data_IF_519819193782
#
_entry.id   IF_519819193782
#
_cell.length_a   1.000
_cell.length_b   1.000
_cell.length_c   1.000
_cell.angle_alpha   90.00
_cell.angle_beta   90.00
_cell.angle_gamma   90.00
#
_symmetry.space_group_name_H-M   'P 1'
#
loop_
_entity.id
_entity.type
_entity.pdbx_description
1 polymer ?
#
# COMPACT_ATOMS: atom_id res chain seq x y z
N UNK A 1 10.68 -26.79 -17.43
CA UNK A 1 10.42 -25.57 -16.17
C UNK A 1 9.43 -24.94 -16.57
N UNK A 2 8.45 -24.39 -15.22
CA UNK A 2 7.58 -23.37 -16.00
C UNK A 2 7.66 -22.22 -15.66
N UNK A 3 6.77 -21.14 -16.30
CA UNK A 3 7.12 -19.72 -16.53
C UNK A 3 7.33 -19.30 -14.72
N UNK A 4 7.80 -18.20 -14.27
CA UNK A 4 8.10 -17.77 -13.48
C UNK A 4 6.57 -17.21 -13.02
N UNK A 5 5.68 -18.09 -11.95
CA UNK A 5 4.41 -17.05 -11.74
C UNK A 5 4.57 -15.91 -10.89
N UNK A 6 4.17 -14.56 -12.04
CA UNK A 6 4.09 -13.24 -11.25
C UNK A 6 3.04 -13.13 -9.90
N UNK A 7 3.78 -12.00 -9.15
CA UNK A 7 3.37 -11.49 -8.06
C UNK A 7 1.90 -11.33 -8.11
N UNK A 8 1.26 -11.06 -8.97
CA UNK A 8 -0.46 -10.80 -9.58
C UNK A 8 -0.50 -12.38 -9.54
N UNK A 9 0.02 -13.55 -10.19
CA UNK A 9 -0.66 -14.86 -10.29
C UNK A 9 -0.87 -15.38 -8.92
N UNK A 10 -0.28 -14.53 -7.99
CA UNK A 10 0.50 -15.94 -6.62
C UNK A 10 -0.57 -15.29 -5.77
N UNK A 11 -1.00 -13.78 -6.07
CA UNK A 11 -1.79 -13.06 -4.79
C UNK A 11 -3.45 -13.70 -4.37
N UNK A 12 -3.11 -13.67 -2.93
CA UNK A 12 -4.18 -14.39 -2.26
C UNK A 12 -4.11 -13.72 -0.56
N UNK A 13 -5.19 -14.06 -0.35
CA UNK A 13 -5.04 -13.87 1.54
C UNK A 13 -3.87 -14.59 2.05
N UNK A 14 -3.59 -15.41 1.70
CA UNK A 14 -2.31 -16.31 2.39
C UNK A 14 -0.98 -15.95 1.94
N UNK A 15 -0.61 -15.06 1.26
CA UNK A 15 0.28 -14.65 0.33
C UNK A 15 0.61 -13.33 0.70
N UNK A 16 -0.04 -12.13 0.84
CA UNK A 16 -0.16 -10.87 0.81
C UNK A 16 0.00 -10.48 2.42
N UNK A 17 0.34 -8.81 2.08
CA UNK A 17 0.19 -7.88 3.35
C UNK A 17 0.26 -6.87 2.70
N UNK A 18 0.14 -5.98 3.52
CA UNK A 18 -0.73 -4.80 3.01
C UNK A 18 0.70 -2.99 3.96
N UNK A 19 1.58 -2.40 3.18
CA UNK A 19 2.21 -1.63 3.60
C UNK A 19 2.11 -0.24 3.48
N UNK A 20 1.24 0.71 4.61
CA UNK A 20 0.97 2.14 4.21
C UNK A 20 1.95 3.32 4.67
N UNK A 21 2.67 3.60 3.64
CA UNK A 21 3.27 4.46 3.76
C UNK A 21 3.20 5.85 4.08
N UNK A 22 3.52 6.98 5.11
CA UNK A 22 3.06 7.77 5.34
C UNK A 22 1.76 8.74 5.10
N UNK A 23 0.60 8.19 5.38
CA UNK A 23 -0.70 8.24 4.73
C UNK A 23 -1.18 9.50 6.20
N UNK A 24 -0.31 10.58 6.00
CA UNK A 24 -0.59 11.62 6.95
C UNK A 24 -1.24 12.54 6.79
N UNK A 25 -2.42 13.20 7.39
CA UNK A 25 -3.31 14.22 6.50
C UNK A 25 -2.26 15.15 6.35
N UNK A 26 -1.16 15.96 7.03
CA UNK A 26 -0.39 17.49 6.42
C UNK A 26 0.20 17.03 5.20
N UNK A 27 1.20 15.42 4.86
CA UNK A 27 1.73 14.59 3.99
C UNK A 27 1.16 14.59 2.96
N UNK A 28 -0.33 14.17 3.33
CA UNK A 28 -1.18 13.54 1.64
C UNK A 28 -1.56 15.11 1.19
N UNK A 29 -2.24 15.82 1.91
CA UNK A 29 -2.55 17.45 1.31
C UNK A 29 -1.58 17.92 0.10
N UNK A 30 -0.52 17.45 0.43
CA UNK A 30 0.73 17.76 -0.65
C UNK A 30 0.41 17.20 -1.95
N UNK A 31 -0.17 16.30 -2.12
CA UNK A 31 -0.33 15.36 -3.38
C UNK A 31 -1.16 15.96 -4.68
N UNK A 32 -0.17 16.70 -5.85
CA UNK A 32 -0.66 16.81 -7.01
C UNK A 32 -0.86 16.24 -8.02
N UNK A 33 -0.90 15.10 -8.13
CA UNK A 33 -0.92 13.62 -9.06
C UNK A 33 -2.15 13.09 -8.80
N UNK A 34 -2.53 12.61 -7.53
CA UNK A 34 -3.95 12.08 -7.05
C UNK A 34 -3.71 13.16 -6.27
N UNK A 35 -5.83 13.77 -6.43
CA UNK A 35 -6.39 14.04 -5.29
C UNK A 35 -6.20 13.97 -4.07
N UNK A 36 -6.08 14.57 -3.14
CA UNK A 36 -5.56 14.29 -1.39
C UNK A 36 -7.16 13.21 -1.22
N UNK A 37 -7.93 13.53 -1.60
CA UNK A 37 -9.28 13.20 -1.23
C UNK A 37 -10.08 11.81 -1.90
N UNK A 38 -9.21 11.78 -2.97
CA UNK A 38 -9.52 10.48 -3.93
C UNK A 38 -8.24 9.57 -3.41
N UNK A 39 -7.40 10.02 -3.25
CA UNK A 39 -5.78 9.21 -2.82
C UNK A 39 -6.49 8.46 -1.44
N UNK A 40 -7.15 9.15 0.07
CA UNK A 40 -7.28 8.74 0.91
C UNK A 40 -8.26 7.96 0.73
N UNK A 41 -9.68 7.84 -0.11
CA UNK A 41 -10.95 7.38 0.34
C UNK A 41 -9.38 5.82 -0.99
N UNK A 42 -9.09 5.72 -1.72
CA UNK A 42 -8.87 4.41 -2.07
C UNK A 42 -7.81 3.51 -1.12
N UNK A 43 -6.65 4.63 -0.64
CA UNK A 43 -6.22 4.00 0.53
C UNK A 43 -7.32 3.22 1.88
N UNK A 44 -8.02 3.81 2.08
CA UNK A 44 -9.18 3.51 2.75
C UNK A 44 -9.63 2.00 2.37
N UNK A 45 -10.16 1.91 0.83
CA UNK A 45 -10.74 0.92 0.38
C UNK A 45 -9.73 -0.32 0.31
N UNK A 46 -8.45 0.15 0.19
CA UNK A 46 -7.44 -1.06 0.73
C UNK A 46 -7.48 -1.63 2.30
N UNK A 47 -7.46 -0.50 2.53
CA UNK A 47 -7.51 -0.96 3.97
C UNK A 47 -8.75 -1.80 4.46
N UNK A 48 -10.03 -1.20 4.39
CA UNK A 48 -10.97 -2.48 4.04
C UNK A 48 -10.92 -3.78 3.97
N UNK A 49 -10.05 -3.59 2.61
CA UNK A 49 -9.88 -4.83 2.34
C UNK A 49 -8.92 -5.76 2.84
N UNK A 50 -7.65 -5.27 3.38
CA UNK A 50 -7.11 -5.39 4.41
C UNK A 50 -7.65 -6.41 5.15
N UNK A 51 -8.44 -5.54 5.94
CA UNK A 51 -9.59 -6.00 6.72
C UNK A 51 -10.33 -7.53 6.76
N UNK A 52 -11.08 -7.67 5.16
CA UNK A 52 -12.27 -8.35 4.97
C UNK A 52 -11.41 -9.76 4.58
N UNK A 53 -10.48 -9.56 4.11
CA UNK A 53 -9.20 -10.54 3.61
C UNK A 53 -8.43 -11.02 5.18
N UNK A 54 -8.25 -10.45 5.87
CA UNK A 54 -7.28 -10.26 7.10
C UNK A 54 -5.98 -10.78 6.67
N UNK A 55 -5.40 -9.41 5.75
CA UNK A 55 -4.19 -9.62 5.43
C UNK A 55 -3.46 -8.31 6.34
N UNK A 56 -2.23 -9.39 6.87
CA UNK A 56 -1.47 -8.57 7.96
C UNK A 56 -1.11 -7.06 7.20
N UNK A 57 -1.52 -6.36 8.18
CA UNK A 57 -0.95 -4.68 7.77
C UNK A 57 -0.06 -4.19 8.70
N UNK A 58 0.43 -3.12 7.78
CA UNK A 58 1.53 -2.24 8.94
C UNK A 58 1.41 -0.83 8.27
N UNK A 59 1.59 0.22 9.11
CA UNK A 59 1.41 1.43 8.57
C UNK A 59 2.55 2.18 9.29
N UNK A 60 3.02 2.96 8.18
CA UNK A 60 4.47 3.87 8.61
C UNK A 60 4.12 4.89 8.83
N UNK A 61 4.83 5.75 10.06
CA UNK A 61 4.41 7.46 9.96
C UNK A 61 5.96 8.24 10.54
N UNK A 62 5.92 9.06 9.63
CA UNK A 62 7.30 10.09 10.16
C UNK A 62 6.75 11.49 10.99
N UNK A 63 8.03 11.78 12.13
CA UNK A 63 7.64 12.72 12.53
C UNK A 63 7.11 14.10 12.33
N UNK A 64 6.32 15.34 12.36
CA UNK A 64 5.85 15.70 11.85
C UNK A 64 6.13 17.16 12.77
N UNK A 65 7.35 17.52 13.01
CA UNK A 65 7.56 18.61 14.09
C UNK A 65 7.77 18.04 15.47
N UNK A 66 6.76 18.88 16.26
CA UNK A 66 6.51 18.29 17.62
C UNK A 66 5.01 17.93 17.96
N UNK A 67 3.94 18.04 17.05
CA UNK A 67 2.98 16.86 16.96
C UNK A 67 3.23 15.47 16.76
N UNK A 68 2.51 14.88 17.49
CA UNK A 68 1.88 13.57 17.01
C UNK A 68 1.31 13.12 15.86
N UNK A 69 2.02 12.00 15.04
CA UNK A 69 1.60 12.00 13.58
C UNK A 69 0.16 11.90 13.54
N UNK A 70 -0.11 12.36 12.52
CA UNK A 70 -1.95 12.53 11.98
C UNK A 70 -2.36 11.44 10.65
N UNK A 71 -2.61 10.31 11.12
CA UNK A 71 -3.22 9.46 10.21
C UNK A 71 -4.51 10.25 9.58
N UNK A 72 -4.51 10.14 8.34
CA UNK A 72 -5.91 10.50 7.45
C UNK A 72 -6.93 9.29 8.71
N UNK A 73 -8.35 10.03 8.50
CA UNK A 73 -9.21 9.63 8.52
C UNK A 73 -9.71 7.88 8.41
N UNK A 74 -9.02 7.51 7.32
CA UNK A 74 -9.85 6.40 6.36
C UNK A 74 -9.08 5.41 7.23
N UNK A 75 -7.79 5.67 7.77
CA UNK A 75 -6.64 4.65 8.02
C UNK A 75 -6.66 5.03 9.95
N UNK A 76 -7.66 5.56 10.62
CA UNK A 76 -7.37 5.81 12.13
C UNK A 76 -8.76 4.66 12.80
N UNK A 77 -9.59 4.09 11.89
CA UNK A 77 -10.00 2.70 12.78
C UNK A 77 -9.07 1.68 12.70
N UNK A 78 -8.31 1.64 13.54
CA UNK A 78 -7.27 0.61 13.09
C UNK A 78 -6.79 -0.40 14.69
N UNK A 79 -7.89 -0.29 15.67
CA UNK A 79 -7.77 -0.48 17.14
C UNK A 79 -7.18 -1.72 17.16
N UNK A 80 -6.46 -2.00 17.15
CA UNK A 80 -5.22 -3.57 17.43
C UNK A 80 -5.32 -4.20 15.59
N UNK A 81 -5.83 -3.59 14.99
CA UNK A 81 -5.53 -4.44 13.42
C UNK A 81 -4.12 -3.63 13.04
N UNK A 82 -3.78 -2.68 13.01
CA UNK A 82 -2.48 -2.43 12.37
C UNK A 82 -1.80 -1.02 12.92
N UNK A 83 -0.82 -1.62 13.72
CA UNK A 83 -0.13 -0.37 14.47
C UNK A 83 0.87 0.57 13.78
N UNK A 84 0.62 1.58 14.16
CA UNK A 84 1.78 2.53 13.75
C UNK A 84 2.97 2.78 13.99
N UNK A 85 3.83 2.65 13.13
CA UNK A 85 4.72 2.59 13.54
C UNK A 85 6.02 3.70 12.99
N UNK A 86 6.45 4.45 13.72
CA UNK A 86 7.50 5.61 13.77
C UNK A 86 8.36 5.42 13.10
N UNK A 87 9.62 5.94 11.89
CA UNK A 87 10.43 5.82 11.44
C UNK A 87 11.30 6.98 10.95
N UNK A 88 12.53 6.94 10.91
CA UNK A 88 13.45 8.03 10.49
C UNK A 88 14.13 7.82 9.28
N UNK A 89 13.67 6.14 8.52
CA UNK A 89 14.62 6.55 7.07
C UNK A 89 13.59 6.47 6.20
N UNK A 90 14.38 6.74 5.09
CA UNK A 90 13.47 6.88 3.54
C UNK A 90 12.92 5.57 3.27
N UNK A 91 13.30 4.85 3.51
CA UNK A 91 12.56 2.79 3.37
C UNK A 91 12.33 2.67 4.65
N UNK A 92 11.48 1.69 4.75
CA UNK A 92 10.54 0.96 5.68
C UNK A 92 11.59 -0.19 6.18
N UNK A 93 12.72 -0.81 5.03
CA UNK A 93 13.63 -1.68 5.71
C UNK A 93 14.64 -0.63 5.94
N UNK A 94 14.99 0.12 6.22
CA UNK A 94 15.96 0.74 6.88
C UNK A 94 15.80 1.10 8.48
N UNK A 95 14.45 0.60 8.79
CA UNK A 95 14.04 0.25 10.40
C UNK A 95 13.79 -0.96 10.63
N UNK A 96 14.91 -1.69 11.59
CA UNK A 96 15.20 -2.98 11.63
C UNK A 96 13.68 -3.39 12.48
N UNK A 97 12.79 -2.78 13.56
CA UNK A 97 11.90 -3.26 13.76
C UNK A 97 10.60 -3.37 13.18
N UNK A 98 10.66 -2.47 11.78
CA UNK A 98 9.90 -2.50 10.97
C UNK A 98 10.38 -3.67 9.87
N UNK A 99 11.38 -3.89 9.77
CA UNK A 99 11.61 -4.89 8.86
C UNK A 99 11.51 -6.03 9.51
N UNK A 100 11.64 -6.42 10.75
CA UNK A 100 11.27 -7.77 11.87
C UNK A 100 9.68 -7.58 11.53
N UNK A 101 8.97 -6.56 11.83
CA UNK A 101 7.57 -6.74 11.95
C UNK A 101 7.10 -7.24 10.29
N UNK A 102 7.53 -6.71 9.12
CA UNK A 102 7.23 -6.89 8.04
C UNK A 102 7.46 -8.94 7.84
N UNK A 103 8.97 -9.39 8.27
CA UNK A 103 9.08 -10.42 8.11
C UNK A 103 8.47 -11.29 9.02
N UNK A 104 8.10 -10.78 9.90
CA UNK A 104 7.26 -11.66 10.84
C UNK A 104 5.92 -12.02 10.28
N UNK A 105 5.13 -11.55 9.49
CA UNK A 105 4.29 -11.99 8.59
C UNK A 105 3.80 -13.13 7.76
N UNK A 106 5.68 -13.52 7.73
CA UNK A 106 5.76 -14.90 6.81
C UNK A 106 5.15 -14.83 5.10
N UNK A 107 5.09 -13.67 4.52
CA UNK A 107 4.04 -13.17 3.38
C UNK A 107 5.19 -12.74 2.48
N UNK A 108 4.95 -13.10 1.40
CA UNK A 108 5.91 -12.81 0.11
C UNK A 108 5.33 -11.50 -0.77
N UNK A 109 4.30 -11.30 -0.71
CA UNK A 109 3.85 -10.32 -1.45
C UNK A 109 3.70 -8.85 -0.83
N UNK A 110 4.20 -7.82 -1.09
CA UNK A 110 4.51 -6.81 -0.27
C UNK A 110 2.79 -5.36 -1.13
N UNK A 111 1.72 -5.44 -0.74
CA UNK A 111 0.89 -3.81 -1.21
C UNK A 111 1.44 -2.97 -0.81
N UNK A 112 1.91 -2.19 -1.26
CA UNK A 112 2.74 -1.24 -0.79
C UNK A 112 1.60 0.17 -1.71
N UNK A 113 0.96 0.75 -0.42
CA UNK A 113 0.76 2.20 -1.09
C UNK A 113 1.18 3.80 0.04
N UNK A 114 1.02 5.07 -0.11
CA UNK A 114 1.60 5.90 0.39
C UNK A 114 1.61 6.85 -0.50
N UNK A 115 2.28 8.15 0.18
CA UNK A 115 3.20 8.85 -0.24
C UNK A 115 4.08 9.80 0.40
N UNK A 116 5.40 9.94 -0.12
CA UNK A 116 5.17 10.42 -1.54
C UNK A 116 6.09 8.89 -3.08
N UNK A 117 5.56 8.80 -4.04
CA UNK A 117 5.86 7.70 -4.87
C UNK A 117 7.52 7.98 -4.96
N UNK A 118 7.93 8.74 -5.20
CA UNK A 118 9.08 8.95 -5.40
C UNK A 118 10.31 9.33 -4.47
N UNK A 119 9.82 8.80 -3.16
CA UNK A 119 10.28 8.71 -2.23
C UNK A 119 10.88 7.24 -1.44
N UNK A 120 9.72 7.33 -0.28
CA UNK A 120 9.32 6.36 0.84
C UNK A 120 8.28 4.80 -0.13
N UNK A 121 7.56 5.20 -1.02
CA UNK A 121 7.17 4.54 -1.67
C UNK A 121 8.30 3.64 -2.42
N UNK A 122 8.59 4.06 -3.23
CA UNK A 122 10.09 4.38 -4.37
C UNK A 122 11.33 3.00 -3.47
N UNK A 123 12.10 4.00 -2.42
CA UNK A 123 12.92 3.14 -1.57
C UNK A 123 12.33 1.75 -1.04
N UNK A 124 11.32 1.71 -0.55
CA UNK A 124 10.28 0.53 0.37
C UNK A 124 10.22 -0.43 -1.05
N UNK A 125 9.76 0.17 -1.94
CA UNK A 125 9.54 -1.08 -3.20
C UNK A 125 10.82 -2.32 -3.41
N UNK A 126 12.29 -1.00 -4.05
CA UNK A 126 13.30 -1.36 -4.03
C UNK A 126 14.13 -2.00 -3.13
N UNK A 127 13.98 -2.11 -2.13
CA UNK A 127 14.25 -2.57 -0.62
C UNK A 127 13.73 -4.06 -0.75
N UNK A 128 12.66 -4.03 -1.01
CA UNK A 128 11.33 -5.29 -0.63
C UNK A 128 11.59 -6.51 -1.68
N UNK A 129 12.37 -5.61 -3.00
CA UNK A 129 12.45 -6.58 -3.95
C UNK A 129 13.98 -6.97 -4.03
N UNK A 130 14.93 -6.25 -3.40
CA UNK A 130 16.33 -6.72 -3.02
C UNK A 130 15.95 -7.45 -1.84
N UNK A 131 15.02 -7.98 -0.87
CA UNK A 131 15.06 -8.59 -0.01
C UNK A 131 13.82 -10.02 -0.35
N UNK A 132 13.90 -10.35 -1.36
CA UNK A 132 13.34 -10.96 -2.04
C UNK A 132 11.68 -11.04 -2.14
N UNK A 133 10.71 -10.20 -1.85
CA UNK A 133 9.60 -10.38 -1.56
C UNK A 133 9.23 -9.91 -3.57
N UNK A 134 7.96 -10.26 -4.14
CA UNK A 134 7.14 -9.82 -4.85
C UNK A 134 6.40 -8.68 -4.30
N UNK A 135 6.37 -7.10 -5.47
CA UNK A 135 5.60 -6.25 -5.34
C UNK A 135 4.73 -6.11 -6.16
N UNK A 136 3.75 -5.02 -5.29
CA UNK A 136 2.55 -4.88 -5.95
C UNK A 136 2.33 -3.50 -5.41
N UNK A 137 1.92 -2.23 -6.35
CA UNK A 137 2.07 -0.57 -6.02
C UNK A 137 0.89 -0.28 -6.81
N UNK A 138 -0.49 -0.13 -5.69
CA UNK A 138 -1.69 0.30 -6.34
C UNK A 138 -1.26 1.32 -6.26
N UNK A 139 -1.30 2.17 -7.83
CA UNK A 139 -1.21 3.89 -7.56
C UNK A 139 -2.34 4.40 -7.47
N UNK A 140 -3.51 4.49 -7.27
CA UNK A 140 -4.78 5.10 -6.88
C UNK A 140 -5.09 5.50 -5.35
N UNK A 141 -3.99 4.46 -4.06
CA UNK A 141 -3.91 4.71 -3.14
C UNK A 141 -2.37 5.69 -3.33
N UNK A 142 -1.76 6.20 -4.17
CA UNK A 142 -0.28 6.51 -3.65
C UNK A 142 -0.56 7.96 -4.62
N UNK A 143 0.38 8.98 -4.54
CA UNK A 143 0.67 9.77 -5.19
C UNK A 143 1.95 11.13 -4.48
N UNK A 144 1.87 11.53 -5.71
CA UNK A 144 3.10 12.93 -5.43
C UNK A 144 2.87 13.93 -5.61
N UNK A 145 3.89 15.54 -5.22
CA UNK A 145 4.01 16.69 -5.42
C UNK A 145 4.54 17.14 -6.77
N UNK A 146 4.35 16.16 -7.62
CA UNK A 146 5.60 15.98 -8.88
C UNK A 146 4.92 14.77 -10.05
N UNK A 147 4.02 15.33 -11.22
CA UNK A 147 4.00 14.65 -11.76
C UNK A 147 4.95 13.96 -12.87
N UNK A 148 5.69 14.42 -12.79
CA UNK A 148 7.08 14.46 -13.29
C UNK A 148 7.60 13.39 -12.39
N UNK A 149 8.14 13.94 -11.01
CA UNK A 149 8.84 13.02 -10.63
C UNK A 149 8.24 11.15 -10.17
N UNK A 150 6.95 11.60 -10.23
CA UNK A 150 5.92 10.16 -10.05
C UNK A 150 6.43 9.54 -10.90
N UNK A 151 6.27 9.70 -12.20
CA UNK A 151 6.10 9.04 -13.56
C UNK A 151 7.74 8.67 -13.46
N UNK A 152 8.66 9.50 -12.99
CA UNK A 152 9.78 8.63 -12.81
C UNK A 152 10.40 7.61 -11.76
N UNK A 153 9.58 7.79 -11.21
CA UNK A 153 9.39 6.58 -10.02
C UNK A 153 8.95 5.09 -10.46
N UNK A 154 7.68 5.71 -10.85
CA UNK A 154 6.78 4.40 -11.28
C UNK A 154 7.37 3.38 -12.01
N UNK A 155 8.40 4.15 -13.12
CA UNK A 155 9.19 3.57 -14.56
C UNK A 155 10.12 2.91 -13.70
N UNK A 156 10.98 2.98 -12.82
CA UNK A 156 12.05 2.87 -11.46
C UNK A 156 11.72 1.54 -11.13
N UNK A 157 10.64 1.53 -9.99
CA UNK A 157 9.57 0.15 -9.75
C UNK A 157 9.49 -0.39 -10.70
N UNK A 158 8.65 -0.16 -11.79
CA UNK A 158 8.18 -1.60 -12.80
C UNK A 158 9.57 -2.14 -13.08
N UNK A 159 10.61 -1.18 -13.74
CA UNK A 159 11.98 -1.51 -14.22
C UNK A 159 12.72 -2.50 -13.41
N UNK A 160 12.47 -2.53 -11.94
CA UNK A 160 13.27 -3.21 -11.20
C UNK A 160 12.35 -4.60 -10.49
N UNK A 161 11.19 -4.44 -11.37
CA UNK A 161 9.67 -5.72 -11.14
C UNK A 161 8.98 -6.19 -10.86
N UNK A 162 8.79 -4.03 -9.88
CA UNK A 162 7.48 -4.18 -9.14
C UNK A 162 6.02 -4.39 -10.12
N UNK A 163 5.36 -4.66 -9.73
CA UNK A 163 3.56 -4.32 -10.88
C UNK A 163 3.06 -3.68 -10.52
N UNK A 164 2.85 -2.65 -11.22
CA UNK A 164 1.81 -1.44 -10.62
C UNK A 164 0.56 -1.75 -10.95
N UNK A 165 -0.56 -1.65 -10.10
CA UNK A 165 -2.12 -1.67 -10.64
C UNK A 165 -2.83 -0.96 -9.61
N UNK A 166 -3.99 -1.19 -9.00
CA UNK A 166 -5.04 -0.80 -8.36
C UNK A 166 -5.78 -1.06 -7.64
N UNK A 167 -6.45 -0.08 -6.38
CA UNK A 167 -7.07 -1.19 -5.35
C UNK A 167 -8.40 -1.77 -6.01
N UNK A 168 -9.23 -1.63 -6.80
CA UNK A 168 -10.23 -2.61 -7.71
C UNK A 168 -9.55 -3.31 -8.22
N UNK A 169 -8.19 -3.94 -8.71
CA UNK A 169 -7.61 -4.91 -9.38
C UNK A 169 -7.41 -5.49 -8.48
N UNK A 170 -6.55 -5.44 -7.17
CA UNK A 170 -6.35 -6.18 -6.17
C UNK A 170 -7.77 -6.89 -5.34
N UNK A 171 -8.87 -6.08 -5.18
CA UNK A 171 -9.91 -6.56 -4.33
C UNK A 171 -10.88 -7.71 -5.32
N UNK A 172 -10.94 -8.14 -6.74
CA UNK A 172 -11.67 -8.24 -7.74
C UNK A 172 -10.33 -9.65 -7.47
N UNK A 173 -9.35 -9.58 -8.10
CA UNK A 173 -8.21 -10.78 -7.87
C UNK A 173 -8.50 -11.74 -6.64
N UNK A 174 -8.30 -10.73 -5.69
CA UNK A 174 -8.75 -11.70 -4.03
C UNK A 174 -10.28 -12.19 -3.96
N UNK A 175 -11.06 -11.84 -4.65
CA UNK A 175 -12.88 -12.52 -4.72
C UNK A 175 -12.78 -12.16 -5.68
N UNK A 176 -12.88 -12.64 -6.81
CA UNK A 176 -13.20 -12.80 -8.23
C UNK A 176 -15.07 -13.68 -8.42
N UNK A 177 -15.22 -13.54 -7.49
CA UNK A 177 -17.02 -14.45 -7.31
C UNK A 177 -17.62 -13.45 -6.92
N UNK A 178 -18.35 -12.39 -7.64
CA UNK A 178 -19.13 -11.45 -6.97
C UNK A 178 -20.61 -12.20 -6.17
N UNK A 179 -21.03 -12.92 -6.67
CA UNK A 179 -22.10 -13.88 -6.12
C UNK A 179 -22.15 -14.72 -4.62
N UNK A 180 -20.84 -14.74 -3.92
CA UNK A 180 -20.57 -15.01 -2.58
C UNK A 180 -20.87 -13.83 -1.67
N UNK A 181 -21.01 -13.83 -0.41
CA UNK A 181 -20.79 -13.07 0.70
C UNK A 181 -19.63 -11.97 0.77
N UNK A 182 -18.62 -12.61 0.49
CA UNK A 182 -17.28 -12.17 0.32
C UNK A 182 -17.39 -11.83 -0.52
N UNK A 183 -17.51 -11.86 -1.76
CA UNK A 183 -17.50 -11.02 -3.18
C UNK A 183 -18.44 -9.27 -3.40
N UNK A 184 -19.74 -10.10 -2.50
CA UNK A 184 -20.34 -8.66 -2.33
C UNK A 184 -19.90 -7.88 -1.20
N UNK A 185 -18.83 -8.08 -0.35
CA UNK A 185 -18.63 -7.06 0.18
C UNK A 185 -17.37 -6.30 -0.49
N UNK A 186 -16.31 -7.48 -0.88
CA UNK A 186 -15.47 -6.65 -1.20
C UNK A 186 -16.01 -5.49 -2.47
N UNK A 187 -16.83 -5.83 -3.62
CA UNK A 187 -17.36 -4.92 -4.42
C UNK A 187 -18.05 -3.89 -3.76
N UNK A 188 -18.95 -4.00 -2.64
CA UNK A 188 -19.64 -2.33 -2.38
C UNK A 188 -17.87 -1.31 -1.70
N UNK A 189 -17.22 -1.89 -1.19
CA UNK A 189 -15.88 -1.57 -0.95
C UNK A 189 -15.27 -0.41 -1.98
N UNK A 190 -14.85 -1.26 -2.88
CA UNK A 190 -14.32 -1.02 -4.23
C UNK A 190 -15.07 -0.12 -5.19
N UNK A 191 -16.30 -0.16 -5.09
CA UNK A 191 -17.45 0.92 -5.52
C UNK A 191 -17.57 2.27 -4.55
N UNK A 192 -17.24 2.35 -3.31
CA UNK A 192 -17.42 3.10 -2.68
C UNK A 192 -15.98 4.28 -2.73
N UNK A 193 -15.06 3.84 -3.71
CA UNK A 193 -13.63 4.38 -4.33
C UNK A 193 -14.43 5.99 -4.90
N UNK A 194 -13.76 7.03 -4.39
CA UNK A 194 -13.44 8.07 -5.04
C UNK A 194 -12.74 8.42 -5.81
N UNK A 195 -13.16 8.87 -7.63
CA UNK A 195 -12.42 8.91 -8.50
C UNK A 195 -11.84 10.31 -8.52
N UNK A 196 -11.04 10.66 -9.20
CA UNK A 196 -10.42 12.35 -9.38
C UNK A 196 -11.52 13.08 -10.56
#
# INVERSE_FOLDING_TARGET
>A
MGEPTSAWDQLSSDTAQVLFCDLQVDIVKQSKTTNPQALASAAGALFQLAKLFSLPTLISVVPEGSNPPQLIAELTDTAGFAPAMPRATASLFGDAAITETIARSGRKILIVAGFMIEAVVLDTVLDALGHGYEVLVPVDACGSPSPRAEAAGLRQMEAAGATTTSVVSIGTKLSPNFSTERGKQMFAIVQGIKVD
#
